data_IF_977541072558
#
_entry.id   IF_977541072558
#
_cell.length_a   1.000
_cell.length_b   1.000
_cell.length_c   1.000
_cell.angle_alpha   90.00
_cell.angle_beta   90.00
_cell.angle_gamma   90.00
#
_symmetry.space_group_name_H-M   'P 1'
#
loop_
_entity.id
_entity.type
_entity.pdbx_description
1 polymer ?
#
# COMPACT_ATOMS: atom_id res chain seq x y z
N UNK A 1 0.67 -22.90 -10.90
CA UNK A 1 1.01 -24.00 -10.78
C UNK A 1 0.18 -25.41 -11.49
N UNK A 2 1.27 -26.46 -12.25
CA UNK A 2 0.31 -27.14 -12.78
C UNK A 2 -0.41 -28.53 -11.53
N UNK A 3 -1.62 -28.62 -12.16
CA UNK A 3 -2.58 -29.47 -11.31
C UNK A 3 -1.90 -30.78 -10.46
N UNK A 4 -0.87 -31.56 -11.14
CA UNK A 4 0.17 -32.68 -11.02
C UNK A 4 1.20 -31.87 -9.89
N UNK A 5 1.63 -30.70 -9.60
CA UNK A 5 2.13 -30.15 -7.96
C UNK A 5 1.39 -30.01 -7.26
N UNK A 6 0.20 -29.76 -7.56
CA UNK A 6 -0.59 -29.53 -6.37
C UNK A 6 -1.15 -30.75 -5.42
N UNK A 7 -0.88 -32.19 -6.17
CA UNK A 7 -1.57 -33.30 -5.49
C UNK A 7 0.13 -33.95 -4.83
N UNK A 8 1.14 -33.36 -4.87
CA UNK A 8 2.73 -33.22 -4.28
C UNK A 8 2.75 -32.69 -3.27
N UNK A 9 2.11 -31.12 -3.39
CA UNK A 9 2.09 -30.53 -2.03
C UNK A 9 0.85 -30.38 -1.79
N UNK A 10 0.39 -30.89 -0.80
CA UNK A 10 -1.18 -30.61 -0.45
C UNK A 10 -1.56 -29.50 0.96
N UNK A 11 -0.04 -29.42 1.26
CA UNK A 11 -0.24 -27.99 2.35
C UNK A 11 -0.49 -26.81 1.82
N UNK A 12 0.41 -26.22 1.19
CA UNK A 12 0.30 -25.35 0.31
C UNK A 12 -1.18 -24.75 -0.47
N UNK A 13 -1.45 -25.79 -1.16
CA UNK A 13 -2.85 -25.96 -1.25
C UNK A 13 -4.14 -25.81 -0.89
N UNK A 14 -4.16 -26.55 0.40
CA UNK A 14 -4.95 -26.63 2.07
C UNK A 14 -5.00 -25.05 2.21
N UNK A 15 -4.17 -24.30 2.19
CA UNK A 15 -3.81 -23.09 3.26
C UNK A 15 -4.05 -21.85 2.27
N UNK A 16 -3.59 -22.07 0.88
CA UNK A 16 -3.85 -21.61 0.07
C UNK A 16 -5.20 -20.54 -0.02
N UNK A 17 -5.35 -19.52 -0.06
CA UNK A 17 -6.98 -18.52 0.16
C UNK A 17 -6.70 -17.90 -0.56
N UNK A 18 -7.52 -17.84 -1.76
CA UNK A 18 -7.62 -17.12 -3.16
C UNK A 18 -8.86 -16.21 -3.13
N UNK A 19 -10.04 -16.42 -2.30
CA UNK A 19 -11.48 -15.64 -2.20
C UNK A 19 -11.28 -14.71 -1.45
N UNK A 20 -10.38 -13.77 -0.83
CA UNK A 20 -10.17 -12.75 0.07
C UNK A 20 -10.10 -11.78 -0.77
N UNK A 21 -10.69 -10.93 -1.00
CA UNK A 21 -10.62 -9.59 -1.51
C UNK A 21 -9.26 -8.79 -1.78
N UNK A 22 -8.70 -7.86 -2.40
CA UNK A 22 -7.32 -7.09 -2.13
C UNK A 22 -7.10 -6.13 -0.78
N UNK A 23 -8.57 -5.72 -0.94
CA UNK A 23 -8.28 -4.63 0.50
C UNK A 23 -8.30 -5.34 1.79
N UNK A 24 -8.99 -6.71 1.56
CA UNK A 24 -8.97 -7.46 3.09
C UNK A 24 -7.66 -8.07 3.47
N UNK A 25 -7.15 -9.02 2.37
CA UNK A 25 -6.06 -8.84 2.20
C UNK A 25 -4.43 -7.59 2.62
N UNK A 26 -5.12 -6.28 2.26
CA UNK A 26 -4.09 -5.03 2.57
C UNK A 26 -4.21 -4.95 4.47
N UNK A 27 -5.02 -4.78 4.31
CA UNK A 27 -5.88 -4.29 6.16
C UNK A 27 -5.60 -5.61 7.01
N UNK A 28 -5.29 -6.74 6.49
CA UNK A 28 -5.10 -7.83 7.26
C UNK A 28 -3.41 -7.85 7.27
N UNK A 29 -2.43 -7.73 6.52
CA UNK A 29 -1.12 -6.95 5.99
C UNK A 29 -0.73 -6.05 7.15
N UNK A 30 -1.38 -4.56 7.06
CA UNK A 30 -1.38 -3.87 7.83
C UNK A 30 -1.87 -4.24 9.29
N UNK A 31 -2.55 -5.04 9.92
CA UNK A 31 -2.91 -5.04 11.12
C UNK A 31 -1.45 -5.80 11.59
N UNK A 32 -1.08 -6.91 11.03
CA UNK A 32 0.07 -7.63 10.95
C UNK A 32 1.74 -6.85 11.69
N UNK A 33 1.68 -5.82 10.49
CA UNK A 33 3.27 -4.86 9.93
C UNK A 33 2.98 -3.81 11.19
N UNK A 34 1.74 -3.58 11.72
CA UNK A 34 1.53 -2.43 12.81
C UNK A 34 1.85 -3.06 13.99
N UNK A 35 1.23 -4.30 14.40
CA UNK A 35 1.67 -5.28 15.51
C UNK A 35 3.04 -5.56 15.45
N UNK A 36 3.98 -5.68 14.95
CA UNK A 36 5.29 -6.59 14.61
C UNK A 36 6.28 -5.14 15.08
N UNK A 37 5.61 -4.00 13.95
CA UNK A 37 6.71 -2.68 14.33
C UNK A 37 7.85 -2.75 13.41
N UNK A 38 9.17 -4.14 13.93
CA UNK A 38 10.18 -4.10 13.65
C UNK A 38 10.43 -4.75 12.27
N UNK A 39 10.90 -4.34 11.20
CA UNK A 39 11.04 -5.42 9.84
C UNK A 39 12.26 -5.66 9.65
N UNK A 40 12.80 -7.13 9.52
CA UNK A 40 14.12 -7.37 9.01
C UNK A 40 14.43 -6.71 7.62
N UNK A 41 15.38 -5.94 6.96
CA UNK A 41 15.13 -6.04 5.77
C UNK A 41 16.61 -6.65 5.51
N UNK A 42 16.54 -7.11 4.48
CA UNK A 42 17.32 -7.51 3.48
C UNK A 42 17.62 -7.12 2.42
N UNK A 43 18.96 -6.88 2.24
CA UNK A 43 19.92 -6.17 0.53
C UNK A 43 20.71 -7.39 1.01
N UNK A 44 21.32 -7.04 -0.44
CA UNK A 44 22.30 -7.77 -1.15
C UNK A 44 23.62 -6.91 -1.75
N UNK A 45 24.61 -7.38 -1.20
CA UNK A 45 26.19 -6.96 -1.11
C UNK A 45 26.82 -6.72 -2.74
N UNK A 46 27.49 -6.31 -2.89
CA UNK A 46 28.29 -6.77 -4.59
C UNK A 46 28.82 -8.08 -4.80
N UNK A 47 29.81 -8.74 -3.21
CA UNK A 47 29.47 -9.79 -3.85
C UNK A 47 28.62 -11.14 -3.61
N UNK A 48 27.18 -10.82 -3.55
CA UNK A 48 25.89 -11.62 -4.09
C UNK A 48 25.36 -11.97 -2.29
N UNK A 49 26.37 -11.92 -1.02
CA UNK A 49 25.83 -12.42 -0.09
C UNK A 49 24.64 -11.45 0.28
N UNK A 50 23.75 -12.43 0.98
CA UNK A 50 22.40 -11.53 1.08
C UNK A 50 22.41 -10.69 3.24
N UNK A 51 22.42 -9.38 3.27
CA UNK A 51 22.48 -9.43 4.95
C UNK A 51 21.61 -9.00 5.19
N UNK A 52 20.37 -8.96 6.46
CA UNK A 52 19.82 -9.11 7.13
C UNK A 52 19.62 -8.04 8.00
N UNK A 53 19.01 -6.86 8.71
CA UNK A 53 19.14 -6.37 9.52
C UNK A 53 17.67 -5.73 10.18
N UNK A 54 17.19 -5.80 11.63
CA UNK A 54 16.36 -4.94 12.31
C UNK A 54 15.92 -3.59 12.19
N UNK A 55 15.18 -3.27 11.37
CA UNK A 55 14.56 -1.79 10.67
C UNK A 55 13.42 -1.70 11.62
N UNK A 56 12.81 -0.15 12.29
CA UNK A 56 11.91 0.21 12.66
C UNK A 56 11.19 0.95 11.01
N UNK A 57 9.89 0.94 10.89
CA UNK A 57 9.02 1.41 10.14
C UNK A 57 8.92 2.65 10.92
N UNK A 58 9.29 4.25 9.90
CA UNK A 58 8.78 5.24 9.68
C UNK A 58 6.87 4.90 9.83
N UNK A 59 6.37 6.40 11.11
CA UNK A 59 4.83 6.46 10.46
C UNK A 59 5.14 7.33 10.09
N UNK A 60 4.02 8.07 8.84
CA UNK A 60 3.70 9.48 8.31
C UNK A 60 3.16 9.90 9.24
N UNK A 61 3.25 11.61 10.12
CA UNK A 61 2.27 11.78 10.42
C UNK A 61 1.29 12.36 9.66
N UNK A 62 1.24 12.30 8.60
CA UNK A 62 0.14 12.20 7.30
C UNK A 62 -0.96 11.53 7.55
N UNK A 63 -1.92 11.15 7.96
CA UNK A 63 -3.42 10.00 7.88
C UNK A 63 -3.71 9.98 6.20
N UNK A 64 -3.44 10.60 5.68
CA UNK A 64 -3.85 11.19 4.04
C UNK A 64 -2.79 10.10 3.27
N UNK A 65 -2.23 9.72 3.05
CA UNK A 65 -1.46 8.64 2.03
C UNK A 65 -1.65 7.13 2.54
N UNK A 66 -3.32 7.30 2.85
CA UNK A 66 -3.43 5.79 3.36
C UNK A 66 -3.61 4.57 2.00
N UNK A 67 -3.46 4.82 0.88
CA UNK A 67 -3.61 4.49 -0.10
C UNK A 67 -2.51 3.81 -0.88
N UNK A 68 -1.50 3.70 -0.26
CA UNK A 68 -0.27 3.87 -1.14
C UNK A 68 0.47 2.65 0.15
N UNK A 69 0.61 1.18 -0.42
CA UNK A 69 1.28 0.08 0.39
C UNK A 69 2.83 0.24 0.42
N UNK A 70 3.51 1.47 1.36
CA UNK A 70 4.79 1.92 1.38
C UNK A 70 5.44 1.54 2.65
N UNK A 71 6.63 0.73 2.64
CA UNK A 71 7.31 0.78 3.51
C UNK A 71 8.44 1.84 4.21
N UNK A 72 8.86 2.46 5.04
CA UNK A 72 9.74 3.98 4.77
C UNK A 72 10.85 3.72 6.56
N UNK A 73 11.63 3.75 5.87
CA UNK A 73 12.78 3.88 7.19
C UNK A 73 13.29 5.41 7.23
N UNK A 74 14.18 5.68 8.37
CA UNK A 74 15.04 6.90 8.56
C UNK A 74 16.04 6.22 8.84
N UNK A 75 17.33 6.19 8.47
CA UNK A 75 18.48 5.53 8.69
C UNK A 75 19.70 6.45 8.50
N UNK A 76 21.08 6.75 9.16
CA UNK A 76 22.08 7.37 8.78
C UNK A 76 22.91 6.43 7.17
N UNK A 77 22.66 7.50 5.90
CA UNK A 77 22.94 7.15 4.91
C UNK A 77 24.71 6.47 4.89
N UNK A 78 25.36 7.33 5.75
CA UNK A 78 26.92 6.43 6.03
C UNK A 78 26.79 4.87 6.16
N UNK A 79 25.77 4.78 6.90
CA UNK A 79 25.35 2.93 7.05
C UNK A 79 25.74 1.96 5.70
N UNK A 80 26.40 1.08 5.66
CA UNK A 80 26.83 0.12 4.70
C UNK A 80 25.74 -0.15 3.58
N UNK A 81 24.45 -0.22 4.24
CA UNK A 81 23.33 -1.01 3.32
C UNK A 81 22.62 0.06 2.00
N UNK A 82 23.24 1.20 2.55
CA UNK A 82 22.90 2.09 1.29
C UNK A 82 23.86 2.19 0.50
N UNK A 83 25.02 1.39 0.67
CA UNK A 83 25.95 1.06 -0.39
C UNK A 83 25.27 -0.05 -1.42
N UNK A 84 24.65 -0.95 -0.49
CA UNK A 84 24.39 -1.99 -1.22
C UNK A 84 22.80 -2.15 -1.93
N UNK A 85 21.70 -1.08 -1.32
CA UNK A 85 20.75 -0.80 -2.23
C UNK A 85 20.99 -0.11 -3.17
N UNK A 86 22.15 1.18 -3.24
CA UNK A 86 22.28 1.85 -4.70
C UNK A 86 23.01 0.30 -5.63
N UNK A 87 23.32 -0.53 -5.47
CA UNK A 87 23.88 -1.65 -6.04
C UNK A 87 22.96 -2.30 -6.64
N UNK A 88 22.11 -3.01 -5.85
CA UNK A 88 20.93 -3.90 -6.35
C UNK A 88 19.66 -3.34 -5.63
N UNK A 89 18.63 -2.57 -6.01
CA UNK A 89 17.74 -2.02 -5.50
C UNK A 89 16.66 -3.17 -5.06
N UNK A 90 16.45 -4.51 -5.17
CA UNK A 90 16.03 -5.53 -4.94
C UNK A 90 16.26 -5.83 -3.70
N UNK A 91 14.86 -6.04 -2.96
CA UNK A 91 15.03 -5.86 -1.42
C UNK A 91 14.06 -7.02 -0.43
N UNK A 92 14.26 -7.49 0.87
CA UNK A 92 13.25 -7.98 1.12
C UNK A 92 12.73 -7.87 2.75
N UNK A 93 11.67 -7.28 2.81
CA UNK A 93 11.29 -7.63 4.14
C UNK A 93 10.32 -8.32 4.95
N UNK A 94 11.12 -9.20 6.32
CA UNK A 94 10.28 -10.27 6.72
C UNK A 94 9.81 -9.48 8.01
N UNK A 95 8.43 -9.95 8.32
CA UNK A 95 8.01 -9.30 9.59
C UNK A 95 7.67 -11.25 10.47
N UNK A 96 8.27 -10.98 11.10
CA UNK A 96 7.40 -12.26 11.93
C UNK A 96 7.12 -11.97 13.90
N UNK A 97 5.96 -12.61 14.07
CA UNK A 97 4.79 -12.22 15.14
C UNK A 97 4.73 -13.80 16.24
N UNK A 98 6.08 -13.46 17.50
CA UNK A 98 5.84 -15.49 17.98
C UNK A 98 4.60 -15.72 18.49
N UNK A 99 4.04 -14.69 18.87
CA UNK A 99 2.59 -15.30 19.56
C UNK A 99 1.15 -15.70 18.91
N UNK A 100 1.53 -15.54 17.48
CA UNK A 100 0.66 -16.02 16.12
C UNK A 100 1.02 -16.87 15.10
N UNK A 101 2.40 -16.80 15.27
CA UNK A 101 3.18 -17.32 14.08
C UNK A 101 2.78 -16.63 12.92
N UNK A 102 2.24 -15.37 13.18
CA UNK A 102 1.81 -14.66 12.01
C UNK A 102 3.46 -13.84 11.35
N UNK A 103 3.02 -13.90 9.58
CA UNK A 103 4.55 -13.31 9.49
C UNK A 103 4.31 -12.99 7.81
N UNK A 104 4.98 -11.98 7.79
CA UNK A 104 4.64 -11.89 6.05
C UNK A 104 6.44 -11.48 5.58
N UNK A 105 6.56 -11.60 4.19
CA UNK A 105 7.16 -11.50 3.30
C UNK A 105 7.07 -10.48 2.18
N UNK A 106 7.60 -9.54 2.10
CA UNK A 106 7.31 -8.53 1.37
C UNK A 106 8.92 -8.47 0.39
N UNK A 107 8.84 -8.78 -1.06
CA UNK A 107 9.68 -8.68 -2.04
C UNK A 107 9.06 -7.32 -2.89
N UNK A 108 10.22 -6.47 -2.83
CA UNK A 108 10.04 -5.26 -3.30
C UNK A 108 11.29 -4.67 -4.39
N UNK A 109 11.38 -3.05 -3.96
CA UNK A 109 12.06 -1.96 -4.37
C UNK A 109 12.59 -1.06 -4.12
N UNK A 110 13.47 -0.72 -3.10
CA UNK A 110 14.15 -0.07 -2.25
C UNK A 110 14.37 1.77 -3.28
N UNK A 111 14.16 2.46 -3.18
CA UNK A 111 14.56 3.63 -3.12
C UNK A 111 15.18 4.60 -2.01
N UNK A 112 15.91 5.25 -2.46
CA UNK A 112 16.61 6.07 -1.61
C UNK A 112 16.66 7.90 -1.98
N UNK A 113 15.98 8.43 -1.04
CA UNK A 113 15.90 9.86 -0.74
C UNK A 113 16.11 10.64 0.47
N UNK A 114 16.86 11.72 -0.19
CA UNK A 114 17.48 13.09 1.08
C UNK A 114 16.57 14.08 1.08
N UNK A 115 14.96 14.05 0.16
CA UNK A 115 14.14 14.89 0.21
C UNK A 115 13.93 15.38 1.51
N UNK A 116 14.09 16.31 1.88
CA UNK A 116 13.96 16.79 3.19
C UNK A 116 12.27 17.11 3.79
N UNK A 117 11.12 17.71 2.65
CA UNK A 117 10.01 17.53 2.67
C UNK A 117 9.26 16.34 2.82
N UNK A 118 9.90 14.87 2.57
CA UNK A 118 9.46 13.64 2.36
C UNK A 118 9.99 12.91 3.84
N UNK A 119 11.79 13.29 4.15
CA UNK A 119 11.72 13.10 5.27
C UNK A 119 10.76 13.89 6.65
N UNK A 120 10.46 15.14 6.42
CA UNK A 120 9.36 15.46 7.64
C UNK A 120 8.48 14.69 8.11
N UNK A 121 7.97 14.26 6.90
CA UNK A 121 6.42 13.47 7.09
C UNK A 121 6.60 12.51 8.02
N UNK A 122 7.91 11.59 7.84
CA UNK A 122 8.63 10.41 8.88
C UNK A 122 9.50 10.68 9.61
N UNK A 123 9.42 11.98 10.11
CA UNK A 123 10.32 12.24 11.57
C UNK A 123 9.66 12.12 12.46
N UNK A 124 10.06 11.69 13.28
CA UNK A 124 10.14 12.03 14.98
C UNK A 124 11.22 12.93 15.97
N UNK A 125 10.96 13.46 17.05
CA UNK A 125 12.05 14.00 17.42
C UNK A 125 12.72 13.00 18.68
N UNK A 126 12.05 11.58 18.94
CA UNK A 126 13.10 10.47 19.28
C UNK A 126 13.92 10.34 18.07
N UNK A 127 13.74 9.96 16.79
CA UNK A 127 14.72 9.75 15.81
C UNK A 127 15.79 10.57 15.87
N UNK A 128 16.32 11.73 16.42
CA UNK A 128 17.32 12.39 16.60
C UNK A 128 18.80 11.51 17.57
N UNK A 129 18.08 11.08 18.50
CA UNK A 129 18.32 9.50 19.43
C UNK A 129 19.48 8.78 18.65
N UNK A 130 19.33 8.51 17.29
CA UNK A 130 20.61 7.76 16.50
C UNK A 130 21.29 8.11 15.69
N UNK A 131 20.99 9.45 15.44
CA UNK A 131 22.49 10.65 14.77
C UNK A 131 23.49 10.56 15.60
N UNK A 132 22.79 11.20 16.64
CA UNK A 132 24.25 11.67 17.78
C UNK A 132 24.66 13.15 17.31
N UNK A 133 24.66 14.20 17.98
CA UNK A 133 25.77 15.69 17.60
C UNK A 133 26.71 15.55 17.79
N UNK A 134 27.50 15.98 16.37
CA UNK A 134 28.88 15.22 16.26
C UNK A 134 29.59 16.66 16.48
N UNK A 135 28.83 17.74 17.10
CA UNK A 135 29.39 19.44 17.22
C UNK A 135 30.36 19.99 16.38
N UNK A 136 30.20 19.62 15.26
CA UNK A 136 30.94 20.40 14.07
C UNK A 136 30.20 21.42 13.49
N UNK A 137 28.74 21.73 13.96
CA UNK A 137 27.65 22.88 13.15
C UNK A 137 27.14 22.19 11.97
N UNK A 138 27.32 20.98 11.23
CA UNK A 138 26.94 20.33 10.21
C UNK A 138 25.85 19.16 10.30
N UNK A 139 26.47 18.65 11.76
CA UNK A 139 25.94 17.01 11.75
C UNK A 139 25.69 16.96 13.41
N UNK A 140 24.10 17.98 13.59
CA UNK A 140 23.51 17.80 14.79
C UNK A 140 22.66 16.86 14.84
N UNK A 141 22.59 16.07 14.41
CA UNK A 141 21.68 14.88 14.51
C UNK A 141 19.98 15.01 14.48
N UNK A 142 19.89 16.49 13.94
CA UNK A 142 18.41 16.90 13.60
C UNK A 142 17.80 16.32 12.52
N UNK A 143 16.33 16.66 11.55
CA UNK A 143 15.59 16.14 10.67
C UNK A 143 16.58 16.60 9.16
N UNK A 144 17.19 17.89 9.64
CA UNK A 144 17.90 18.85 8.29
C UNK A 144 19.53 18.04 8.28
N UNK A 145 19.97 17.06 9.54
CA UNK A 145 21.26 16.73 9.19
C UNK A 145 21.50 15.62 7.96
N UNK A 146 22.53 16.56 6.91
CA UNK A 146 23.11 15.60 5.93
C UNK A 146 23.27 13.69 6.34
N UNK A 147 23.29 13.29 6.85
CA UNK A 147 23.23 12.25 7.26
C UNK A 147 21.92 11.78 7.11
N UNK A 148 20.97 11.92 7.53
CA UNK A 148 19.38 11.58 7.55
C UNK A 148 19.25 11.15 6.28
N UNK A 149 18.81 10.00 5.24
CA UNK A 149 17.99 9.97 4.37
C UNK A 149 16.61 8.60 4.91
N UNK A 150 16.21 8.69 3.78
CA UNK A 150 15.02 7.93 3.88
C UNK A 150 15.01 6.60 3.08
N UNK A 151 14.76 5.37 3.10
CA UNK A 151 14.38 4.19 2.47
C UNK A 151 13.48 3.76 2.39
N UNK A 152 12.89 4.10 1.35
CA UNK A 152 11.34 3.85 1.23
C UNK A 152 11.19 2.42 0.10
N UNK A 153 10.81 1.60 0.59
CA UNK A 153 10.15 0.86 -0.37
C UNK A 153 8.96 0.04 -0.89
N UNK A 154 9.06 0.17 -2.11
CA UNK A 154 7.92 -0.34 -3.23
C UNK A 154 7.35 -1.91 -2.92
N UNK A 155 6.44 -2.18 -2.85
CA UNK A 155 6.06 -3.43 -3.23
C UNK A 155 6.12 -3.88 -4.51
N UNK A 156 6.27 -5.34 -4.63
CA UNK A 156 6.30 -5.96 -5.59
C UNK A 156 5.07 -7.55 -5.73
N UNK A 157 5.60 -7.99 -4.61
CA UNK A 157 4.66 -9.31 -4.27
C UNK A 157 4.89 -9.48 -3.00
N UNK A 158 4.02 -9.68 -2.36
CA UNK A 158 3.78 -9.82 -0.52
C UNK A 158 3.22 -11.22 -0.48
N UNK A 159 4.19 -11.71 0.24
CA UNK A 159 3.45 -13.30 0.83
C UNK A 159 3.63 -13.26 2.12
N UNK A 160 2.07 -13.69 3.04
CA UNK A 160 1.79 -13.68 3.96
C UNK A 160 0.99 -14.52 4.89
N UNK A 161 1.18 -15.49 5.91
CA UNK A 161 0.26 -16.18 6.77
C UNK A 161 -0.35 -15.53 7.93
N UNK A 162 -1.56 -15.87 8.01
CA UNK A 162 -2.40 -15.53 9.02
C UNK A 162 -2.76 -16.75 9.63
N UNK A 163 -2.90 -16.82 11.06
CA UNK A 163 -3.72 -17.75 11.73
C UNK A 163 -4.78 -18.00 12.20
N UNK A 164 -5.59 -18.67 12.07
CA UNK A 164 -6.93 -18.78 12.30
C UNK A 164 -7.62 -18.61 13.70
N UNK A 165 -6.79 -19.16 14.72
CA UNK A 165 -6.36 -18.98 15.97
C UNK A 165 -5.54 -18.61 16.60
N UNK A 166 -5.81 -18.89 17.72
CA UNK A 166 -4.31 -18.22 18.44
C UNK A 166 -3.71 -19.75 19.23
N UNK A 167 -2.69 -19.42 19.72
CA UNK A 167 -1.04 -20.56 20.15
C UNK A 167 -2.41 -21.40 20.59
N UNK A 168 -3.30 -21.58 21.23
CA UNK A 168 -3.95 -22.78 22.00
C UNK A 168 -5.01 -23.58 21.01
N UNK A 169 -5.35 -23.19 20.29
CA UNK A 169 -6.58 -23.52 19.13
C UNK A 169 -5.45 -23.88 18.20
N UNK A 170 -4.38 -24.07 17.59
CA UNK A 170 -3.88 -24.34 16.68
C UNK A 170 -3.11 -25.45 17.03
N UNK A 171 -2.65 -26.09 18.52
CA UNK A 171 -2.44 -27.29 19.06
C UNK A 171 -2.87 -28.37 18.60
N UNK A 172 -4.06 -28.21 19.51
CA UNK A 172 -4.93 -28.94 19.04
C UNK A 172 -6.02 -29.15 17.60
N UNK A 173 -5.72 -28.01 17.05
CA UNK A 173 -6.49 -28.57 14.87
C UNK A 173 -4.61 -30.01 14.56
N UNK A 174 -3.37 -29.09 14.70
CA UNK A 174 -2.23 -29.79 14.16
C UNK A 174 -2.40 -31.44 14.85
N UNK A 175 -2.76 -31.74 16.09
CA UNK A 175 -2.78 -33.08 16.52
C UNK A 175 -3.98 -33.76 16.09
N UNK A 176 -4.63 -33.00 15.96
CA UNK A 176 -6.07 -33.91 15.46
C UNK A 176 -5.51 -34.27 13.22
N UNK A 177 -5.13 -33.52 12.88
CA UNK A 177 -4.18 -33.39 11.53
C UNK A 177 -3.44 -34.97 11.48
N UNK A 178 -2.65 -34.71 12.42
CA UNK A 178 -1.41 -35.52 12.64
C UNK A 178 -2.17 -37.08 13.22
N UNK A 179 -3.19 -37.48 13.85
CA UNK A 179 -3.75 -38.51 14.13
C UNK A 179 -4.66 -39.05 12.92
N UNK A 180 -5.28 -38.08 12.49
CA UNK A 180 -6.36 -38.72 11.41
C UNK A 180 -5.20 -38.65 9.72
N UNK A 181 -4.44 -38.24 9.86
CA UNK A 181 -3.49 -38.21 8.74
C UNK A 181 -4.11 -37.55 7.43
N UNK A 182 -5.02 -36.77 7.70
CA UNK A 182 -5.45 -35.56 6.78
C UNK A 182 -5.12 -34.62 6.88
N UNK A 183 -3.90 -33.56 7.46
CA UNK A 183 -2.96 -32.43 7.56
C UNK A 183 -4.31 -30.97 7.85
N UNK A 184 -3.42 -30.65 8.93
CA UNK A 184 -4.28 -29.36 8.84
C UNK A 184 -3.66 -28.32 8.71
N UNK A 185 -3.84 -27.24 7.82
CA UNK A 185 -3.86 -25.85 8.09
C UNK A 185 -4.19 -24.99 8.97
N UNK A 186 -3.73 -25.33 9.89
CA UNK A 186 -4.14 -23.74 10.93
C UNK A 186 -4.10 -22.89 10.85
N UNK A 187 -4.26 -22.09 9.35
CA UNK A 187 -4.02 -20.45 9.23
C UNK A 187 -4.15 -21.29 7.49
N UNK A 188 -4.21 -19.40 6.65
CA UNK A 188 -4.03 -19.19 5.61
C UNK A 188 -2.80 -18.33 5.15
N UNK A 189 -2.43 -19.24 4.22
CA UNK A 189 -1.29 -18.33 3.39
C UNK A 189 -2.05 -17.15 2.04
N UNK A 190 -1.72 -16.36 2.03
CA UNK A 190 -2.21 -15.19 1.13
C UNK A 190 -1.13 -14.81 0.15
N UNK A 191 -1.18 -14.26 -0.62
CA UNK A 191 -0.37 -13.55 -1.46
C UNK A 191 -1.22 -11.39 -2.12
N UNK A 192 -0.79 -11.08 -2.18
CA UNK A 192 -0.80 -10.07 -2.77
C UNK A 192 -0.07 -9.64 -3.97
N UNK A 193 -0.45 -9.55 -4.77
CA UNK A 193 0.41 -9.75 -6.58
C UNK A 193 0.62 -8.22 -7.00
N UNK A 194 1.36 -7.87 -8.09
CA UNK A 194 1.75 -6.81 -8.23
C UNK A 194 0.26 -5.92 -8.88
N UNK A 195 -0.54 -6.97 -9.11
CA UNK A 195 -2.31 -6.33 -10.35
C UNK A 195 -2.57 -5.72 -8.88
N UNK A 196 -2.90 -6.32 -7.72
CA UNK A 196 -3.32 -5.67 -6.44
C UNK A 196 -2.83 -5.16 -5.46
N UNK A 197 -1.55 -4.70 -6.02
CA UNK A 197 -0.86 -3.72 -5.62
C UNK A 197 -0.68 -2.56 -6.29
N UNK A 198 -1.14 -2.59 -7.38
CA UNK A 198 -1.29 -1.39 -8.68
C UNK A 198 -2.21 -0.20 -7.45
N UNK A 199 -1.90 0.73 -7.79
CA UNK A 199 -2.61 1.86 -6.93
C UNK A 199 -4.11 1.76 -7.74
N UNK A 200 -5.45 1.07 -7.09
CA UNK A 200 -6.60 1.18 -7.10
C UNK A 200 -6.53 1.75 -8.44
N UNK A 201 -6.92 1.65 -9.85
CA UNK A 201 -7.49 2.63 -10.83
C UNK A 201 -8.73 2.73 -9.46
N UNK A 202 -8.74 3.72 -9.10
CA UNK A 202 -10.15 4.29 -8.03
C UNK A 202 -11.36 3.84 -8.64
N UNK A 203 -11.75 2.74 -8.17
CA UNK A 203 -13.53 2.43 -8.93
C UNK A 203 -13.84 3.83 -8.82
N UNK A 204 -14.23 4.37 -10.42
CA UNK A 204 -14.72 5.82 -11.02
C UNK A 204 -15.16 6.35 -10.40
N UNK A 205 -16.28 5.69 -8.95
CA UNK A 205 -16.74 6.33 -8.17
C UNK A 205 -16.78 7.09 -7.61
N UNK A 206 -15.56 7.72 -7.17
CA UNK A 206 -15.06 8.86 -6.43
C UNK A 206 -15.68 10.08 -6.84
N UNK A 207 -15.47 10.78 -8.04
CA UNK A 207 -16.28 11.52 -9.06
C UNK A 207 -17.62 11.84 -8.87
N UNK A 208 -17.86 10.58 -9.01
CA UNK A 208 -19.66 10.28 -8.73
C UNK A 208 -20.33 10.68 -7.55
N UNK A 209 -19.66 10.15 -6.14
CA UNK A 209 -20.02 9.97 -4.71
C UNK A 209 -19.76 12.20 -4.53
N UNK A 210 -18.90 12.70 -4.95
CA UNK A 210 -18.50 14.19 -4.98
C UNK A 210 -19.34 15.07 -5.66
N UNK A 211 -20.38 14.48 -6.77
CA UNK A 211 -21.31 14.70 -7.91
C UNK A 211 -22.59 14.77 -6.88
N UNK A 212 -22.72 13.77 -6.10
CA UNK A 212 -23.60 12.94 -5.19
C UNK A 212 -24.06 14.15 -4.36
N UNK A 213 -23.15 14.35 -3.35
CA UNK A 213 -22.96 15.28 -2.52
C UNK A 213 -23.05 16.65 -2.88
N UNK A 214 -22.58 16.88 -3.75
CA UNK A 214 -22.45 18.20 -4.70
C UNK A 214 -24.17 18.55 -4.83
N UNK A 215 -24.66 17.50 -5.09
CA UNK A 215 -26.41 17.50 -5.95
C UNK A 215 -27.00 17.88 -4.32
N UNK A 216 -26.90 16.77 -3.23
CA UNK A 216 -27.37 16.91 -1.96
C UNK A 216 -27.02 18.69 -1.12
N UNK A 217 -26.11 19.05 -1.14
CA UNK A 217 -25.74 20.26 -1.09
C UNK A 217 -26.51 21.82 -1.65
N UNK A 218 -26.61 20.85 -2.94
CA UNK A 218 -27.51 21.83 -4.04
C UNK A 218 -28.92 22.17 -3.54
N UNK A 219 -29.30 20.97 -2.90
CA UNK A 219 -30.60 21.40 -2.21
C UNK A 219 -30.87 21.88 -1.35
N UNK A 220 -30.18 21.50 0.00
CA UNK A 220 -29.68 22.14 1.42
C UNK A 220 -29.63 23.96 1.03
N UNK A 221 -28.94 23.87 -0.04
CA UNK A 221 -28.52 25.59 -0.20
C UNK A 221 -30.06 26.20 -0.33
N UNK A 222 -31.10 25.62 -1.75
CA UNK A 222 -32.22 26.14 -2.06
C UNK A 222 -33.08 26.19 -0.69
N UNK A 223 -32.91 25.72 0.12
CA UNK A 223 -33.81 25.80 1.63
C UNK A 223 -33.01 27.02 2.38
N UNK A 224 -32.13 27.66 1.88
CA UNK A 224 -31.69 28.22 3.08
C UNK A 224 -32.20 29.88 2.58
N UNK A 225 -32.08 30.99 4.14
CA UNK A 225 -32.57 32.26 3.55
C UNK A 225 -30.99 32.74 2.88
N UNK A 226 -32.38 33.55 2.14
CA UNK A 226 -31.59 34.80 1.10
C UNK A 226 -30.67 36.01 1.35
N UNK A 227 -30.93 36.29 2.43
CA UNK A 227 -29.96 37.20 3.61
C UNK A 227 -28.68 36.55 4.38
N UNK A 228 -29.00 34.95 4.41
CA UNK A 228 -27.79 34.64 5.41
C UNK A 228 -26.36 34.19 4.13
N UNK A 229 -25.37 34.55 5.29
CA UNK A 229 -24.01 33.99 4.45
C UNK A 229 -23.89 32.91 4.80
N UNK A 230 -23.54 31.93 3.66
CA UNK A 230 -23.23 30.53 3.49
C UNK A 230 -21.78 30.25 3.48
N UNK A 231 -21.19 29.55 4.63
CA UNK A 231 -19.66 29.31 5.11
C UNK A 231 -19.52 28.13 3.41
N UNK A 232 -18.74 29.09 2.74
CA UNK A 232 -18.24 28.12 1.27
C UNK A 232 -17.15 27.66 1.39
N UNK A 233 -16.46 26.69 1.21
CA UNK A 233 -15.56 25.47 1.19
C UNK A 233 -14.31 26.27 -0.50
N UNK A 234 -13.22 26.84 -0.43
CA UNK A 234 -12.72 27.18 -1.40
C UNK A 234 -11.05 26.53 -1.44
N UNK A 235 -11.23 25.80 -2.01
CA UNK A 235 -9.57 24.63 -1.77
C UNK A 235 -9.13 24.33 -0.23
N UNK A 236 -8.79 24.69 0.33
CA UNK A 236 -8.45 24.67 1.53
C UNK A 236 -8.89 25.56 2.70
N UNK A 237 -9.53 26.38 2.56
CA UNK A 237 -9.65 27.88 2.94
C UNK A 237 -11.38 28.17 3.20
N UNK A 238 -12.07 28.02 4.45
CA UNK A 238 -13.17 28.49 4.04
C UNK A 238 -14.05 29.95 4.73
N UNK A 239 -14.81 30.34 3.54
CA UNK A 239 -15.37 31.58 3.34
C UNK A 239 -16.52 31.84 4.02
N UNK A 240 -16.97 32.82 3.85
CA UNK A 240 -18.49 33.62 3.91
C UNK A 240 -18.90 33.73 2.78
N UNK A 241 -20.07 33.27 2.28
CA UNK A 241 -20.60 33.93 0.60
C UNK A 241 -22.10 34.23 1.05
N UNK A 242 -22.46 35.30 0.19
CA UNK A 242 -23.63 35.54 -0.14
C UNK A 242 -24.73 34.11 -0.77
N UNK A 243 -25.32 34.04 -0.68
CA UNK A 243 -25.75 32.59 -1.17
C UNK A 243 -25.77 32.33 -2.76
N UNK A 244 -26.47 33.47 -3.51
CA UNK A 244 -26.34 33.55 -4.61
C UNK A 244 -24.98 32.80 -5.83
N UNK A 245 -23.72 33.91 -4.57
CA UNK A 245 -22.43 33.54 -5.00
C UNK A 245 -22.21 32.00 -4.71
N UNK A 246 -22.51 31.59 -3.43
CA UNK A 246 -22.36 30.00 -3.25
C UNK A 246 -22.93 28.85 -4.24
N UNK A 247 -24.46 29.08 -4.43
CA UNK A 247 -24.94 28.71 -5.78
C UNK A 247 -24.32 28.63 -7.11
N UNK A 248 -23.91 29.51 -7.46
CA UNK A 248 -23.20 30.09 -8.70
C UNK A 248 -21.67 29.78 -8.66
N UNK A 249 -21.24 29.24 -7.51
CA UNK A 249 -20.28 28.27 -7.26
C UNK A 249 -20.36 26.61 -7.11
N UNK A 250 -21.30 26.58 -6.99
CA UNK A 250 -21.57 24.99 -6.78
C UNK A 250 -22.44 24.59 -8.05
N UNK A 251 -23.38 24.98 -9.17
CA UNK A 251 -22.87 24.95 -10.11
C UNK A 251 -21.89 24.78 -11.45
N UNK A 252 -20.93 25.41 -11.07
CA UNK A 252 -19.43 25.63 -11.88
C UNK A 252 -18.85 24.00 -11.25
N UNK A 253 -18.66 23.83 -10.25
CA UNK A 253 -18.31 22.51 -9.40
C UNK A 253 -18.74 21.60 -10.09
N UNK A 254 -20.00 21.35 -9.68
CA UNK A 254 -21.20 20.58 -10.44
C UNK A 254 -20.96 20.17 -11.94
N UNK A 255 -20.41 21.12 -12.68
CA UNK A 255 -20.36 20.91 -14.25
C UNK A 255 -18.60 20.56 -14.62
N UNK A 256 -17.76 21.29 -13.77
CA UNK A 256 -16.29 20.73 -13.75
C UNK A 256 -16.03 19.26 -13.30
N UNK A 257 -17.18 18.72 -12.20
CA UNK A 257 -16.99 17.51 -11.90
C UNK A 257 -17.80 16.23 -13.04
N UNK A 258 -18.80 16.83 -13.59
CA UNK A 258 -19.58 15.90 -14.72
C UNK A 258 -18.50 16.13 -16.11
N UNK A 259 -18.09 17.17 -16.12
CA UNK A 259 -17.06 16.94 -17.61
C UNK A 259 -15.97 16.02 -17.32
N UNK A 260 -15.73 16.17 -16.04
CA UNK A 260 -14.37 15.20 -15.45
C UNK A 260 -14.84 13.58 -15.94
N UNK A 261 -16.02 13.37 -14.98
CA UNK A 261 -16.60 11.79 -15.43
C UNK A 261 -17.01 11.39 -17.27
N UNK A 262 -17.37 12.42 -17.63
CA UNK A 262 -17.21 12.24 -19.01
C UNK A 262 -16.41 11.81 -19.82
N UNK A 263 -14.59 12.30 -19.52
CA UNK A 263 -14.19 12.50 -19.75
C UNK A 263 -13.33 10.87 -19.40
N UNK A 264 -13.20 10.41 -17.66
CA UNK A 264 -12.85 9.15 -17.65
C UNK A 264 -13.46 8.11 -18.08
N UNK A 265 -15.05 8.30 -18.66
CA UNK A 265 -15.66 7.31 -19.04
C UNK A 265 -15.30 6.77 -20.28
N UNK A 266 -14.91 8.13 -21.53
CA UNK A 266 -14.43 8.08 -22.76
C UNK A 266 -12.78 7.31 -22.77
N UNK A 267 -12.03 7.39 -21.47
CA UNK A 267 -10.98 7.36 -21.37
C UNK A 267 -11.01 5.31 -21.18
N UNK A 268 -11.56 5.04 -20.58
CA UNK A 268 -12.25 3.46 -19.65
C UNK A 268 -12.69 3.11 -21.24
N UNK A 269 -13.58 3.54 -22.10
CA UNK A 269 -13.49 3.10 -23.40
C UNK A 269 -12.58 2.65 -24.49
N UNK A 270 -11.91 4.02 -24.06
CA UNK A 270 -10.17 3.58 -25.29
C UNK A 270 -9.61 2.45 -24.86
N UNK A 271 -9.35 2.82 -23.48
CA UNK A 271 -8.71 1.28 -22.67
C UNK A 271 -9.10 0.17 -23.28
N UNK A 272 -10.61 -0.30 -22.94
CA UNK A 272 -10.94 -1.48 -23.17
C UNK A 272 -10.71 -1.61 -24.36
N UNK A 273 -11.24 -1.25 -25.78
CA UNK A 273 -10.98 -1.15 -27.28
C UNK A 273 -9.35 -1.70 -27.07
N UNK A 274 -8.19 -0.78 -26.88
CA UNK A 274 -6.99 -0.76 -26.74
C UNK A 274 -6.81 -2.36 -26.22
N UNK A 275 -7.43 -3.03 -24.79
CA UNK A 275 -6.98 -4.18 -24.65
C UNK A 275 -7.70 -5.32 -25.44
N UNK A 276 -8.71 -5.16 -25.69
CA UNK A 276 -9.29 -6.16 -26.91
C UNK A 276 -8.49 -6.32 -28.26
N UNK A 277 -8.07 -5.59 -28.78
CA UNK A 277 -7.26 -5.12 -29.80
C UNK A 277 -5.88 -5.71 -29.65
N UNK A 278 -5.33 -5.55 -28.63
CA UNK A 278 -3.85 -6.27 -27.70
C UNK A 278 -4.29 -7.88 -27.56
N UNK A 279 -5.41 -8.21 -27.24
CA UNK A 279 -5.47 -9.91 -26.72
C UNK A 279 -5.41 -10.21 -28.04
N UNK A 280 -6.47 -9.96 -29.10
CA UNK A 280 -6.62 -10.19 -30.36
C UNK A 280 -4.93 -10.55 -31.01
N UNK A 281 -4.20 -9.63 -30.93
CA UNK A 281 -3.24 -9.83 -31.28
C UNK A 281 -2.14 -10.71 -30.70
N UNK A 282 -2.25 -10.82 -29.31
CA UNK A 282 -1.35 -11.68 -28.86
C UNK A 282 -1.64 -13.11 -28.73
N UNK A 283 -3.28 -13.60 -29.12
CA UNK A 283 -3.67 -15.09 -29.35
C UNK A 283 -3.27 -14.97 -30.62
N UNK A 284 -3.11 -13.92 -31.76
CA UNK A 284 -2.56 -14.33 -33.12
C UNK A 284 -1.41 -14.95 -33.24
N UNK A 285 -0.65 -14.13 -32.47
CA UNK A 285 0.93 -14.54 -32.08
C UNK A 285 1.31 -15.96 -31.35
N UNK A 286 0.97 -15.96 -30.40
CA UNK A 286 1.16 -17.27 -28.70
C UNK A 286 0.13 -18.19 -29.56
N UNK A 287 -0.89 -18.33 -29.69
CA UNK A 287 -2.29 -19.36 -29.23
C UNK A 287 -2.46 -19.61 -28.94
N UNK A 288 -2.10 -21.18 -28.17
CA UNK A 288 -2.84 -21.73 -26.85
C UNK A 288 -1.70 -21.29 -26.14
N UNK A 289 -0.68 -21.00 -26.65
CA UNK A 289 0.84 -21.02 -25.30
C UNK A 289 0.50 -19.84 -24.13
N UNK A 290 -0.76 -19.08 -24.31
CA UNK A 290 -1.38 -18.36 -23.27
C UNK A 290 -2.74 -18.48 -23.39
N UNK A 291 -3.60 -18.03 -22.13
CA UNK A 291 -4.60 -17.71 -21.29
C UNK A 291 -5.02 -16.28 -21.21
N UNK A 292 -5.36 -15.15 -21.85
CA UNK A 292 -5.94 -14.19 -21.74
C UNK A 292 -7.52 -13.98 -21.10
N UNK A 293 -8.21 -14.91 -20.80
CA UNK A 293 -9.47 -14.82 -20.27
C UNK A 293 -9.84 -15.12 -19.21
N UNK A 294 -8.69 -15.46 -17.86
CA UNK A 294 -8.64 -15.80 -16.26
C UNK A 294 -9.39 -14.33 -16.08
#
# INVERSE_FOLDING_TARGET
>A
MSTAHAQLEPYTAKAENRDVTPQVKINDLEALVHKVQTAMLTTRSREGQLHSRAMNLAKSGNDDDKNSLRFVFIANNASEKFGEIQNDEHVNLSFYEQSTTNWASVAGKARITQDRNFIKKYWSSLMAGYFNDMKDGIHKGDVDDPRVSAIEIIPIDIKYWIAHRGSVGRTMEVAVGALTGKGSAPGELRTINSEELAPEEETDDAPEQDKEALDDLGMELELADEDELVLYRVGEAFLHLPLNKAQGRLQRDQEAIASEIDRMQEKVEECEKTMKDLKIQLYAKFGKAINLDA
#
